data_IF_481268359554
#
_entry.id   IF_481268359554
#
_cell.length_a   1.000
_cell.length_b   1.000
_cell.length_c   1.000
_cell.angle_alpha   90.00
_cell.angle_beta   90.00
_cell.angle_gamma   90.00
#
_symmetry.space_group_name_H-M   'P 1'
#
loop_
_entity.id
_entity.type
_entity.pdbx_description
1 polymer ?
#
# COMPACT_ATOMS: atom_id res chain seq x y z
N UNK A 1 65.97 7.28 25.29
CA UNK A 1 66.93 7.20 24.32
C UNK A 1 66.30 6.82 22.93
N UNK A 2 66.68 7.10 21.86
CA UNK A 2 66.32 6.71 20.60
C UNK A 2 65.12 6.19 19.63
N UNK A 3 64.71 7.16 19.08
CA UNK A 3 63.72 7.17 17.52
C UNK A 3 64.57 5.46 16.89
N UNK A 4 64.04 5.54 16.03
CA UNK A 4 64.51 5.00 14.18
C UNK A 4 62.91 5.15 13.74
N UNK A 5 62.98 6.06 12.87
CA UNK A 5 62.29 6.47 11.45
C UNK A 5 62.91 4.78 10.48
N UNK A 6 62.05 3.87 9.59
CA UNK A 6 62.38 3.75 8.76
C UNK A 6 61.24 4.39 7.35
N UNK A 7 61.99 5.19 6.16
CA UNK A 7 61.21 5.30 5.46
C UNK A 7 61.55 4.07 4.30
N UNK A 8 60.99 3.54 3.33
CA UNK A 8 61.21 2.45 2.12
C UNK A 8 59.89 2.81 0.83
N UNK A 9 60.49 4.33 0.19
CA UNK A 9 60.23 4.50 -0.81
C UNK A 9 60.27 3.49 -1.91
N UNK A 10 59.08 3.26 -3.12
CA UNK A 10 59.34 2.30 -3.96
C UNK A 10 58.31 3.04 -4.94
N UNK A 11 58.67 3.65 -6.14
CA UNK A 11 58.17 4.33 -7.03
C UNK A 11 57.61 2.88 -7.97
N UNK A 12 56.59 2.55 -8.18
CA UNK A 12 56.29 1.45 -9.95
C UNK A 12 55.70 2.43 -10.60
N UNK A 13 56.13 2.77 -11.46
CA UNK A 13 55.34 3.77 -13.08
C UNK A 13 54.77 2.57 -14.16
N UNK A 14 53.88 1.68 -14.02
CA UNK A 14 53.09 1.18 -14.89
C UNK A 14 51.98 1.94 -15.73
N UNK A 15 51.96 2.61 -16.84
CA UNK A 15 51.01 2.84 -17.28
C UNK A 15 50.25 1.59 -18.66
N UNK A 16 48.48 1.28 -18.24
CA UNK A 16 48.19 1.01 -19.42
C UNK A 16 46.66 1.74 -19.29
N UNK A 17 46.30 1.98 -20.46
CA UNK A 17 45.24 2.45 -20.86
C UNK A 17 43.93 1.46 -20.94
N UNK A 18 43.04 1.55 -19.86
CA UNK A 18 41.58 0.93 -20.01
C UNK A 18 40.55 1.98 -20.08
N UNK A 19 40.02 2.34 -20.51
CA UNK A 19 38.43 2.52 -20.53
C UNK A 19 37.69 2.46 -19.50
N UNK A 20 37.45 3.69 -19.04
CA UNK A 20 36.54 3.71 -18.13
C UNK A 20 34.67 3.48 -18.82
N UNK A 21 34.76 1.89 -19.44
CA UNK A 21 33.28 1.40 -19.74
C UNK A 21 32.17 1.89 -18.58
N UNK A 22 31.58 2.88 -19.20
CA UNK A 22 30.42 3.08 -18.28
C UNK A 22 29.64 1.76 -18.61
N UNK A 23 30.12 1.23 -17.57
CA UNK A 23 28.89 0.19 -16.91
C UNK A 23 27.65 0.87 -16.26
N UNK A 24 27.36 1.21 -17.18
CA UNK A 24 25.56 1.54 -16.54
C UNK A 24 25.08 0.41 -15.84
N UNK A 25 25.42 1.15 -14.82
CA UNK A 25 24.37 0.44 -13.20
C UNK A 25 22.73 0.63 -13.80
N UNK A 26 22.37 -0.81 -13.91
CA UNK A 26 21.55 -1.05 -13.96
C UNK A 26 20.69 -0.71 -12.91
N UNK A 27 19.89 0.71 -13.34
CA UNK A 27 18.61 1.19 -12.83
C UNK A 27 17.57 0.56 -11.94
N UNK A 28 18.13 -0.68 -10.83
CA UNK A 28 16.81 -1.39 -10.51
C UNK A 28 15.55 -0.33 -10.21
N UNK A 29 14.67 -0.73 -11.69
CA UNK A 29 13.46 0.02 -11.62
C UNK A 29 13.29 -0.15 -10.14
N UNK A 30 12.95 0.73 -9.38
CA UNK A 30 12.08 0.46 -8.31
C UNK A 30 11.08 0.37 -8.39
N UNK A 31 10.04 -0.76 -7.99
CA UNK A 31 8.90 -1.09 -8.38
C UNK A 31 8.27 0.85 -8.37
N UNK A 32 7.25 0.70 -9.42
CA UNK A 32 6.76 2.27 -9.08
C UNK A 32 5.50 1.66 -8.14
N UNK A 33 5.79 2.36 -7.05
CA UNK A 33 4.81 2.71 -6.15
C UNK A 33 3.30 3.13 -6.63
N UNK A 34 2.29 2.25 -6.98
CA UNK A 34 0.73 2.57 -7.59
C UNK A 34 0.63 3.63 -6.31
N UNK A 35 0.10 4.95 -7.32
CA UNK A 35 -0.59 6.01 -6.43
C UNK A 35 -1.86 5.48 -6.82
N UNK A 36 -2.16 4.58 -5.53
CA UNK A 36 -4.20 4.12 -5.70
C UNK A 36 -4.22 5.71 -5.63
N UNK A 37 -5.15 6.52 -6.17
CA UNK A 37 -5.48 7.96 -5.66
C UNK A 37 -6.46 7.38 -4.79
N UNK A 38 -6.04 7.94 -3.87
CA UNK A 38 -6.69 8.40 -2.12
C UNK A 38 -7.46 8.66 -2.26
N UNK A 39 -8.48 7.95 -1.14
CA UNK A 39 -10.09 8.78 -0.96
C UNK A 39 -9.88 10.05 -0.18
N UNK A 40 -11.12 11.44 -0.72
CA UNK A 40 -10.91 12.20 -0.05
C UNK A 40 -10.85 12.47 1.49
N UNK A 41 -11.03 11.28 2.24
CA UNK A 41 -11.59 11.11 3.67
C UNK A 41 -9.35 10.58 4.39
N UNK A 42 -9.13 9.50 3.08
CA UNK A 42 -7.98 8.51 3.73
C UNK A 42 -6.61 9.99 3.70
N UNK A 43 -6.74 10.84 2.45
CA UNK A 43 -5.71 11.56 2.34
C UNK A 43 -5.91 12.65 3.43
N UNK A 44 -6.82 13.22 4.00
CA UNK A 44 -6.97 13.86 5.13
C UNK A 44 -6.28 13.30 6.84
N UNK A 45 -6.80 12.26 6.70
CA UNK A 45 -6.03 11.33 7.85
C UNK A 45 -4.50 11.24 7.40
N UNK A 46 -3.99 11.14 6.31
CA UNK A 46 -2.71 10.58 6.08
C UNK A 46 -1.89 12.27 6.31
N UNK A 47 -2.65 13.42 5.75
CA UNK A 47 -2.11 14.67 5.34
C UNK A 47 -1.68 15.63 6.32
N UNK A 48 -3.29 15.49 7.43
CA UNK A 48 -3.74 16.27 8.40
C UNK A 48 -3.78 15.35 9.74
N UNK A 49 -4.67 14.66 9.96
CA UNK A 49 -4.60 13.94 11.41
C UNK A 49 -2.96 12.99 11.90
N UNK A 50 -2.51 12.30 10.57
CA UNK A 50 -1.63 11.78 11.54
C UNK A 50 -0.42 12.61 11.39
N UNK A 51 -0.24 13.67 10.74
CA UNK A 51 0.98 15.06 10.60
C UNK A 51 0.86 15.87 12.06
N UNK A 52 -0.41 15.94 12.98
CA UNK A 52 -0.60 16.63 14.05
C UNK A 52 0.77 16.14 15.07
N UNK A 53 0.90 17.43 15.28
CA UNK A 53 2.27 17.46 16.43
C UNK A 53 1.39 16.59 17.92
N UNK A 54 2.31 15.68 18.42
CA UNK A 54 1.57 15.49 19.61
C UNK A 54 2.37 15.70 20.69
N UNK A 55 2.20 15.68 21.77
CA UNK A 55 3.18 16.03 23.27
C UNK A 55 2.41 14.89 24.50
N UNK A 56 2.89 13.76 24.74
CA UNK A 56 1.90 12.27 25.84
C UNK A 56 3.05 12.13 26.38
N UNK A 57 2.44 12.13 27.95
CA UNK A 57 3.54 10.81 29.20
C UNK A 57 2.61 9.93 29.55
N UNK A 58 2.29 8.85 28.88
CA UNK A 58 1.64 7.75 29.73
C UNK A 58 2.67 6.77 30.35
N UNK A 59 2.19 6.14 32.07
CA UNK A 59 2.95 5.55 32.91
C UNK A 59 1.63 4.37 32.80
N UNK A 60 1.95 3.15 32.24
CA UNK A 60 1.26 1.96 32.78
C UNK A 60 -0.09 2.02 31.94
N UNK A 61 -0.22 2.55 31.37
CA UNK A 61 -1.47 3.04 30.63
C UNK A 61 -2.00 1.68 29.44
N UNK A 62 -3.05 1.16 29.28
CA UNK A 62 -3.22 0.36 28.07
C UNK A 62 -3.26 0.79 27.07
N UNK A 63 -2.55 -0.10 25.87
CA UNK A 63 -1.93 0.27 24.40
C UNK A 63 -3.33 1.08 23.73
N UNK A 64 -4.80 0.07 24.40
CA UNK A 64 -5.90 0.67 23.38
C UNK A 64 -6.62 2.02 24.27
N UNK A 65 -6.12 2.29 25.74
CA UNK A 65 -6.57 3.72 25.86
C UNK A 65 -5.48 4.86 25.55
N UNK A 66 -4.24 4.35 25.09
CA UNK A 66 -3.22 5.55 24.70
C UNK A 66 -3.75 5.92 23.10
N UNK A 67 -4.01 4.78 22.21
CA UNK A 67 -4.32 4.93 21.12
C UNK A 67 -5.89 5.82 20.77
N UNK A 68 -6.66 5.89 21.83
CA UNK A 68 -7.69 6.63 22.22
C UNK A 68 -7.41 8.34 22.20
N UNK A 69 -6.57 8.55 23.31
CA UNK A 69 -6.06 9.77 23.65
C UNK A 69 -5.46 10.18 22.52
N UNK A 70 -4.59 9.37 21.78
CA UNK A 70 -4.08 9.90 20.10
C UNK A 70 -5.31 10.35 19.23
N UNK A 71 -6.12 9.43 19.43
CA UNK A 71 -7.17 9.79 18.10
C UNK A 71 -7.48 11.02 18.78
N UNK A 72 -8.29 11.59 20.15
CA UNK A 72 -8.55 12.96 20.84
C UNK A 72 -8.15 13.68 20.85
N UNK A 73 -6.14 13.58 20.15
CA UNK A 73 -5.40 14.82 20.16
C UNK A 73 -5.63 15.29 19.22
N UNK A 74 -5.82 14.18 18.14
CA UNK A 74 -6.10 14.59 16.59
C UNK A 74 -7.26 15.41 16.19
N UNK A 75 -8.23 14.72 16.78
CA UNK A 75 -9.70 15.87 16.43
C UNK A 75 -9.26 17.25 17.01
N UNK A 76 -9.16 17.57 18.35
CA UNK A 76 -8.91 18.44 19.13
C UNK A 76 -8.11 19.33 17.96
N UNK A 77 -6.99 19.18 17.37
CA UNK A 77 -6.15 20.13 16.28
C UNK A 77 -6.77 19.95 14.81
N UNK A 78 -6.95 19.22 14.53
CA UNK A 78 -8.38 19.01 13.09
C UNK A 78 -9.46 19.56 13.17
N UNK A 79 -10.42 19.35 13.98
CA UNK A 79 -11.72 19.35 13.89
C UNK A 79 -12.63 18.48 13.33
N UNK A 80 -11.92 17.34 13.51
CA UNK A 80 -12.93 15.76 12.58
C UNK A 80 -12.05 14.74 13.25
N UNK A 81 -12.78 13.73 13.89
CA UNK A 81 -12.76 12.54 14.31
C UNK A 81 -11.97 11.61 13.83
N UNK A 82 -10.42 11.29 14.75
CA UNK A 82 -10.13 10.41 14.15
C UNK A 82 -10.27 8.76 14.45
N UNK A 83 -10.93 8.55 13.61
CA UNK A 83 -11.53 7.08 14.03
C UNK A 83 -10.45 5.88 13.60
N UNK A 84 -10.81 4.98 14.81
CA UNK A 84 -10.21 3.32 14.83
C UNK A 84 -10.64 2.60 14.67
N UNK A 85 -10.07 1.54 14.27
CA UNK A 85 -10.28 0.50 13.74
C UNK A 85 -8.94 -0.82 14.59
N UNK A 86 -9.07 -2.07 15.03
CA UNK A 86 -8.49 -2.86 15.04
C UNK A 86 -8.74 -4.44 14.41
N UNK A 87 -7.81 -4.78 14.14
CA UNK A 87 -7.48 -5.83 13.23
C UNK A 87 -8.05 -6.75 14.55
N UNK A 88 -8.17 -8.51 14.49
CA UNK A 88 -8.00 -9.29 14.93
C UNK A 88 -6.45 -9.76 15.64
N UNK A 89 -6.58 -10.02 16.89
CA UNK A 89 -5.32 -9.95 17.48
C UNK A 89 -4.50 -8.96 18.21
N UNK A 90 -5.25 -7.66 18.02
CA UNK A 90 -4.43 -6.57 17.65
C UNK A 90 -4.29 -6.67 19.40
N UNK A 91 -3.16 -6.31 20.07
CA UNK A 91 -3.00 -6.48 21.68
C UNK A 91 -3.49 -5.30 22.36
N UNK A 92 -4.75 -5.12 22.64
CA UNK A 92 -5.30 -3.24 23.34
C UNK A 92 -5.39 -3.52 24.69
N UNK A 93 -5.64 -4.75 24.73
CA UNK A 93 -5.53 -4.49 26.62
C UNK A 93 -4.13 -4.24 27.39
N UNK A 94 -2.77 -4.53 26.49
CA UNK A 94 -1.58 -4.64 27.03
C UNK A 94 -0.91 -3.18 27.31
N UNK A 95 -0.55 -2.94 29.03
CA UNK A 95 -0.35 -2.09 29.64
C UNK A 95 0.74 -1.77 29.05
N UNK A 96 1.82 -0.06 28.84
CA UNK A 96 2.92 -0.08 28.39
C UNK A 96 3.03 1.75 29.23
N UNK A 97 4.13 1.92 29.22
CA UNK A 97 4.57 3.03 29.34
C UNK A 97 5.36 3.81 27.96
N UNK A 98 4.90 4.71 27.73
CA UNK A 98 5.17 5.58 26.40
C UNK A 98 5.29 6.88 26.23
N UNK A 99 6.14 8.27 26.11
CA UNK A 99 6.33 9.59 26.54
C UNK A 99 7.02 9.61 24.59
N UNK A 100 5.71 10.32 24.21
CA UNK A 100 6.71 11.63 22.93
C UNK A 100 6.13 13.03 23.29
N UNK A 101 7.21 13.82 23.03
CA UNK A 101 7.19 15.32 22.77
C UNK A 101 7.26 15.90 21.62
N UNK A 102 6.45 17.20 20.94
CA UNK A 102 6.33 17.58 19.74
C UNK A 102 6.62 16.88 18.69
N UNK A 103 6.14 15.57 18.53
CA UNK A 103 6.25 14.55 17.44
C UNK A 103 5.13 14.27 16.78
N UNK A 104 4.94 13.76 14.95
CA UNK A 104 3.79 13.91 14.04
C UNK A 104 3.15 13.01 15.01
N UNK A 105 2.34 12.64 14.89
CA UNK A 105 1.14 11.79 15.46
C UNK A 105 1.63 10.17 14.68
N UNK A 106 1.97 10.21 13.34
CA UNK A 106 2.74 9.22 12.98
C UNK A 106 3.91 8.64 13.12
N UNK A 107 4.86 8.92 13.58
CA UNK A 107 6.22 8.69 13.74
C UNK A 107 6.04 8.42 15.83
N UNK A 108 4.77 9.32 16.61
CA UNK A 108 4.65 8.56 17.79
C UNK A 108 4.10 7.36 18.20
N UNK A 109 3.41 7.35 16.85
CA UNK A 109 2.05 5.86 16.72
C UNK A 109 3.49 4.38 16.41
N UNK A 110 3.70 5.35 15.08
CA UNK A 110 5.13 3.74 15.10
C UNK A 110 6.02 3.37 16.00
N UNK A 111 6.32 4.34 16.82
CA UNK A 111 7.37 4.21 17.73
C UNK A 111 6.36 3.43 18.99
N UNK A 112 5.31 4.00 19.24
CA UNK A 112 4.74 3.14 20.04
C UNK A 112 3.69 1.88 19.56
N UNK A 113 3.92 1.54 18.47
CA UNK A 113 3.64 0.45 17.90
C UNK A 113 4.69 -0.60 18.19
N UNK A 114 6.01 -0.85 17.38
CA UNK A 114 7.12 -0.92 17.44
C UNK A 114 7.48 -1.56 19.19
N UNK A 115 7.17 -0.90 20.00
CA UNK A 115 7.48 -0.94 21.66
C UNK A 115 6.95 -1.98 22.30
N UNK A 116 5.17 -2.26 21.74
CA UNK A 116 4.25 -2.98 22.03
C UNK A 116 4.43 -4.20 21.22
N UNK A 117 5.14 -4.71 20.54
CA UNK A 117 5.53 -5.88 20.18
C UNK A 117 5.60 -6.31 18.23
N UNK A 118 6.63 -7.25 18.46
CA UNK A 118 6.84 -7.32 16.62
C UNK A 118 5.56 -7.27 15.71
N UNK A 119 5.63 -7.25 14.76
CA UNK A 119 4.22 -7.53 13.86
C UNK A 119 3.76 -6.45 14.17
N UNK A 120 3.23 -5.51 15.24
CA UNK A 120 2.24 -5.02 15.50
C UNK A 120 2.88 -3.52 14.05
N UNK A 121 1.37 -2.83 13.34
CA UNK A 121 1.02 -1.61 12.52
C UNK A 121 0.19 -1.20 12.77
N UNK A 122 -0.15 0.00 11.26
CA UNK A 122 -1.35 0.51 11.27
C UNK A 122 -1.14 0.50 9.87
N UNK A 123 -2.37 0.66 9.21
CA UNK A 123 -3.08 1.18 8.14
C UNK A 123 -4.05 1.89 7.91
N UNK A 124 -4.13 3.05 7.29
CA UNK A 124 -4.84 3.89 6.69
C UNK A 124 -6.10 3.55 5.38
N UNK A 125 -6.84 3.09 5.66
CA UNK A 125 -8.33 2.10 4.97
C UNK A 125 -8.37 3.31 3.86
N UNK A 126 -8.39 3.17 2.45
CA UNK A 126 -8.85 3.94 1.59
C UNK A 126 -9.57 3.25 -0.01
N UNK A 127 -10.54 3.43 0.92
CA UNK A 127 -11.62 2.65 -0.19
C UNK A 127 -13.14 3.19 -0.05
N UNK A 128 -13.30 4.03 -1.45
CA UNK A 128 -14.27 4.77 -1.68
C UNK A 128 -15.87 3.49 -1.43
N UNK A 129 -16.74 3.99 -0.90
CA UNK A 129 -18.09 3.66 -0.56
C UNK A 129 -18.01 2.39 0.64
N UNK A 130 -16.54 2.23 1.41
CA UNK A 130 -16.19 1.78 2.39
C UNK A 130 -16.60 2.74 3.77
N UNK A 131 -17.75 1.45 4.67
CA UNK A 131 -17.70 2.62 6.02
C UNK A 131 -16.59 2.52 6.66
N UNK A 132 -15.32 1.90 6.53
CA UNK A 132 -14.23 2.71 7.36
C UNK A 132 -13.42 3.20 6.44
N UNK A 133 -13.85 3.82 5.82
CA UNK A 133 -12.81 4.80 4.85
C UNK A 133 -12.28 5.83 5.38
N UNK A 134 -11.02 6.44 5.24
CA UNK A 134 -10.27 7.58 6.33
C UNK A 134 -10.07 6.44 7.81
N UNK A 135 -10.59 5.39 7.98
CA UNK A 135 -10.05 5.21 9.65
C UNK A 135 -8.52 4.94 9.31
N UNK A 136 -7.99 4.59 10.77
CA UNK A 136 -7.14 4.36 10.94
C UNK A 136 -7.09 2.69 11.23
N UNK A 137 -6.69 1.36 10.68
CA UNK A 137 -6.82 0.57 10.88
C UNK A 137 -5.54 -0.14 11.76
N UNK A 138 -5.63 -0.59 12.98
CA UNK A 138 -4.33 -1.28 13.76
C UNK A 138 -4.10 -2.95 12.83
N UNK A 139 -3.00 -3.19 13.05
CA UNK A 139 -2.66 -4.40 12.24
C UNK A 139 -1.69 -5.16 13.11
N UNK A 140 -1.15 -6.82 12.59
CA UNK A 140 -0.56 -7.54 13.72
C UNK A 140 0.03 -8.09 12.44
N UNK A 141 0.18 -7.48 11.55
CA UNK A 141 0.98 -7.86 10.46
C UNK A 141 2.46 -6.85 9.96
N UNK A 142 2.33 -5.81 10.74
CA UNK A 142 3.51 -5.12 10.31
C UNK A 142 3.76 -4.10 9.66
N UNK A 143 2.09 -4.10 8.95
CA UNK A 143 1.98 -3.01 7.51
C UNK A 143 2.07 -1.47 8.11
N UNK A 144 2.59 -0.85 7.62
CA UNK A 144 2.86 0.84 7.90
C UNK A 144 1.76 1.41 6.69
N UNK A 145 1.37 2.56 6.67
CA UNK A 145 0.83 2.98 5.58
C UNK A 145 -0.38 3.28 5.11
N UNK A 146 -0.03 2.92 3.39
CA UNK A 146 -1.49 2.56 2.85
C UNK A 146 -2.16 1.12 2.98
N UNK A 147 -3.28 1.22 3.12
CA UNK A 147 -3.79 -0.31 3.14
C UNK A 147 -3.24 -0.26 1.52
N UNK A 148 -2.64 -0.75 1.30
CA UNK A 148 -2.63 -2.23 -0.04
C UNK A 148 -3.88 -3.23 0.01
N UNK A 149 -4.58 -3.02 -1.25
CA UNK A 149 -6.03 -3.50 -1.00
C UNK A 149 -4.99 -4.88 -1.10
N UNK A 150 -5.48 -6.40 -0.90
CA UNK A 150 -4.97 -7.65 -0.66
C UNK A 150 -4.64 -7.71 -2.06
N UNK A 151 -3.34 -8.36 -2.45
CA UNK A 151 -2.98 -8.61 -3.19
C UNK A 151 -4.39 -8.87 -4.60
N UNK A 152 -4.29 -8.59 -5.48
CA UNK A 152 -4.97 -8.81 -6.20
C UNK A 152 -6.42 -7.75 -6.10
N UNK A 153 -6.48 -6.93 -5.62
CA UNK A 153 -8.27 -5.82 -5.29
C UNK A 153 -7.90 -4.58 -6.38
N UNK A 154 -6.94 -4.33 -6.38
CA UNK A 154 -6.68 -2.99 -7.71
C UNK A 154 -6.66 -3.94 -8.89
N UNK A 155 -6.18 -5.32 -9.49
CA UNK A 155 -6.69 -6.31 -10.35
C UNK A 155 -7.61 -6.33 -10.68
N UNK A 156 -8.60 -6.52 -9.40
CA UNK A 156 -10.17 -6.67 -9.39
C UNK A 156 -10.76 -6.16 -10.06
N UNK A 157 -10.35 -4.38 -9.46
CA UNK A 157 -11.33 -3.47 -9.83
C UNK A 157 -10.90 -3.06 -11.58
N UNK A 158 -9.68 -3.16 -11.59
CA UNK A 158 -9.47 -2.34 -13.21
C UNK A 158 -9.68 -3.78 -14.02
N UNK A 159 -9.97 -5.01 -13.45
CA UNK A 159 -10.40 -6.06 -14.53
C UNK A 159 -12.07 -5.67 -14.37
N UNK A 160 -13.09 -5.46 -13.04
CA UNK A 160 -13.97 -4.99 -12.88
C UNK A 160 -14.54 -3.86 -14.24
N UNK A 161 -13.84 -2.70 -14.15
CA UNK A 161 -14.05 -1.54 -15.38
C UNK A 161 -13.66 -1.91 -16.93
N UNK A 162 -13.05 -2.78 -16.60
CA UNK A 162 -12.85 -3.59 -18.33
C UNK A 162 -14.07 -4.16 -18.39
N UNK A 163 -14.45 -5.21 -17.33
CA UNK A 163 -15.47 -5.95 -17.57
C UNK A 163 -16.52 -5.06 -18.12
N UNK A 164 -17.24 -4.14 -17.17
CA UNK A 164 -17.85 -3.01 -17.48
C UNK A 164 -18.46 -2.50 -18.64
N UNK A 165 -16.64 -2.06 -19.30
CA UNK A 165 -16.96 -1.53 -20.98
C UNK A 165 -17.22 -3.29 -21.86
N UNK A 166 -16.94 -4.07 -21.57
CA UNK A 166 -16.80 -5.27 -22.27
C UNK A 166 -18.76 -5.16 -22.38
N UNK A 167 -19.39 -5.89 -21.01
CA UNK A 167 -20.81 -5.90 -20.93
C UNK A 167 -21.46 -4.50 -22.01
N UNK A 168 -20.98 -3.27 -21.84
CA UNK A 168 -21.72 -2.09 -22.67
C UNK A 168 -21.67 -2.53 -24.15
N UNK A 169 -20.45 -3.12 -24.46
CA UNK A 169 -20.32 -2.90 -25.87
C UNK A 169 -21.41 -4.07 -26.37
N UNK A 170 -21.19 -5.40 -25.85
CA UNK A 170 -22.20 -6.28 -25.71
C UNK A 170 -23.80 -6.16 -25.87
N UNK A 171 -23.81 -5.08 -25.25
CA UNK A 171 -25.82 -4.52 -24.65
C UNK A 171 -25.66 -3.46 -25.95
N UNK A 172 -24.93 -2.83 -26.54
CA UNK A 172 -25.04 -2.28 -27.77
C UNK A 172 -24.66 -3.11 -29.28
N UNK A 173 -24.74 -4.26 -29.30
CA UNK A 173 -24.80 -5.23 -29.97
C UNK A 173 -23.61 -5.10 -31.14
N UNK A 174 -22.17 -5.12 -30.08
CA UNK A 174 -20.93 -4.53 -30.88
C UNK A 174 -20.20 -5.89 -30.29
N UNK A 175 -20.27 -7.58 -30.23
CA UNK A 175 -19.87 -8.28 -30.04
C UNK A 175 -18.41 -8.63 -30.78
N UNK A 176 -18.15 -8.17 -31.75
CA UNK A 176 -16.76 -7.73 -32.39
C UNK A 176 -15.94 -6.91 -31.86
N UNK A 177 -16.30 -6.10 -30.84
CA UNK A 177 -15.55 -4.86 -29.89
C UNK A 177 -15.42 -5.54 -28.57
N UNK A 178 -16.58 -6.23 -28.29
CA UNK A 178 -15.96 -7.21 -26.73
C UNK A 178 -15.45 -7.81 -26.53
N UNK A 179 -15.04 -9.14 -27.63
CA UNK A 179 -14.26 -10.23 -27.84
C UNK A 179 -12.97 -9.74 -27.13
N UNK A 180 -12.34 -8.10 -27.91
CA UNK A 180 -10.84 -8.24 -27.57
C UNK A 180 -10.43 -7.67 -26.14
N UNK A 181 -11.78 -7.15 -25.70
CA UNK A 181 -11.81 -6.57 -24.07
C UNK A 181 -11.91 -7.62 -23.14
N UNK A 182 -12.65 -8.40 -23.66
CA UNK A 182 -12.52 -10.05 -22.63
C UNK A 182 -11.12 -10.80 -23.05
N UNK A 183 -10.83 -10.77 -23.45
CA UNK A 183 -10.03 -11.20 -23.87
C UNK A 183 -8.88 -11.15 -22.88
N UNK A 184 -8.56 -9.86 -23.03
CA UNK A 184 -7.67 -9.32 -22.46
C UNK A 184 -7.75 -9.01 -21.37
N UNK A 185 -8.79 -9.25 -20.53
CA UNK A 185 -9.11 -9.17 -18.82
C UNK A 185 -9.04 -10.96 -18.60
N UNK A 186 -9.13 -11.65 -19.59
CA UNK A 186 -9.44 -13.13 -19.02
C UNK A 186 -7.79 -13.81 -19.19
N UNK A 187 -6.75 -13.28 -19.80
CA UNK A 187 -5.45 -13.28 -20.08
C UNK A 187 -4.40 -12.50 -18.70
N UNK A 188 -4.63 -11.28 -18.51
CA UNK A 188 -4.50 -10.35 -17.55
C UNK A 188 -4.71 -10.45 -16.52
N UNK A 189 -5.79 -10.88 -16.15
CA UNK A 189 -6.32 -11.33 -14.95
C UNK A 189 -7.23 -12.50 -14.46
N UNK A 190 -6.85 -13.65 -14.35
CA UNK A 190 -7.04 -14.55 -14.74
C UNK A 190 -7.46 -15.33 -13.13
N UNK A 191 -7.05 -14.32 -12.54
CA UNK A 191 -7.15 -14.61 -10.77
C UNK A 191 -8.09 -13.90 -10.13
N UNK A 192 -8.67 -13.25 -10.52
CA UNK A 192 -10.33 -12.12 -10.50
C UNK A 192 -11.44 -12.93 -10.58
N UNK A 193 -12.51 -12.57 -9.78
CA UNK A 193 -13.62 -12.93 -10.16
C UNK A 193 -13.96 -12.01 -11.87
N UNK A 194 -13.92 -10.76 -11.33
CA UNK A 194 -14.40 -10.07 -12.85
C UNK A 194 -13.24 -11.22 -14.04
N UNK A 195 -12.25 -11.61 -14.17
CA UNK A 195 -11.31 -12.45 -15.02
C UNK A 195 -12.51 -14.19 -15.48
N UNK A 196 -12.38 -14.05 -14.54
CA UNK A 196 -13.27 -15.41 -14.31
C UNK A 196 -15.11 -15.22 -15.11
N UNK A 197 -15.66 -14.20 -14.67
CA UNK A 197 -16.85 -14.04 -15.60
C UNK A 197 -16.33 -13.66 -16.98
N UNK A 198 -15.52 -12.62 -17.59
CA UNK A 198 -14.97 -12.20 -18.57
C UNK A 198 -14.80 -13.72 -19.77
N UNK A 199 -14.04 -14.56 -19.27
CA UNK A 199 -13.63 -16.01 -19.90
C UNK A 199 -15.07 -16.64 -20.23
N UNK A 200 -16.22 -16.56 -19.19
CA UNK A 200 -17.74 -17.25 -19.33
C UNK A 200 -18.48 -16.33 -20.38
N UNK A 201 -18.10 -15.16 -20.34
CA UNK A 201 -18.82 -14.10 -21.38
C UNK A 201 -18.21 -14.88 -22.75
N UNK A 202 -16.42 -14.48 -23.04
CA UNK A 202 -16.43 -15.35 -24.38
C UNK A 202 -16.78 -16.95 -24.66
N UNK A 203 -16.93 -17.65 -23.81
CA UNK A 203 -17.16 -18.96 -24.32
C UNK A 203 -19.05 -18.83 -24.60
N UNK A 204 -19.50 -18.08 -24.24
CA UNK A 204 -21.07 -17.57 -24.66
C UNK A 204 -21.23 -16.81 -25.92
N UNK A 205 -20.43 -16.35 -26.26
CA UNK A 205 -19.95 -15.51 -27.54
C UNK A 205 -19.27 -16.25 -29.01
N UNK A 206 -18.88 -17.42 -28.25
CA UNK A 206 -18.29 -17.92 -29.39
C UNK A 206 -19.62 -19.43 -29.63
N UNK A 207 -19.98 -19.92 -28.72
CA UNK A 207 -20.66 -20.69 -28.91
C UNK A 207 -22.34 -20.34 -29.92
N UNK A 208 -22.07 -18.42 -29.52
CA UNK A 208 -23.60 -17.93 -30.30
C UNK A 208 -22.88 -17.79 -31.65
N UNK A 209 -21.48 -17.67 -32.14
CA UNK A 209 -21.45 -17.36 -33.37
C UNK A 209 -21.25 -18.42 -34.58
N UNK A 210 -21.02 -19.91 -33.66
CA UNK A 210 -21.12 -21.76 -34.12
C UNK A 210 -22.91 -21.79 -34.86
N UNK A 211 -23.53 -21.14 -33.42
CA UNK A 211 -25.29 -21.22 -34.14
C UNK A 211 -25.52 -20.42 -35.22
N UNK A 212 -25.20 -19.03 -35.65
CA UNK A 212 -25.30 -18.51 -36.55
C UNK A 212 -24.66 -18.89 -37.59
N UNK A 213 -23.84 -19.80 -37.95
CA UNK A 213 -23.22 -20.30 -38.70
C UNK A 213 -23.99 -21.38 -39.94
N UNK A 214 -24.13 -22.29 -38.70
CA UNK A 214 -25.62 -23.15 -39.27
C UNK A 214 -26.86 -23.07 -39.61
N UNK A 215 -27.44 -21.79 -39.84
CA UNK A 215 -28.26 -21.03 -40.53
C UNK A 215 -28.40 -20.43 -41.69
#
# INVERSE_FOLDING_TARGET
>A
MRAILFAVLSAGLISSAGKPGTVAAQAAKEPAKLVVKDTPLAEFTRTKSLKTKVTVDFTEVKLGEILKEFAHLAEEKTDEPLMLSYGPGFPFGQKMTFAAKNQPLEVALDTLLKKAGPGLGYVVVSKEGDKYDGWVRMTTTGERGIETPPPGAAEEADAAKKLVLAKKLLDAGKPASAKPVLEIIAREFPATKSGAEAKALLEKLEKEKDKEKDK
#
